data_IF_981963946953
#
_entry.id   IF_981963946953
#
_cell.length_a   1.000
_cell.length_b   1.000
_cell.length_c   1.000
_cell.angle_alpha   90.00
_cell.angle_beta   90.00
_cell.angle_gamma   90.00
#
_symmetry.space_group_name_H-M   'P 1'
#
loop_
_entity.id
_entity.type
_entity.pdbx_description
1 polymer ?
#
# COMPACT_ATOMS: atom_id res chain seq x y z
N UNK A 1 2.82 -8.76 -4.72
CA UNK A 1 1.49 -8.87 -3.96
C UNK A 1 0.67 -8.63 -4.85
N UNK A 2 0.48 -6.80 -5.42
CA UNK A 2 -0.05 -6.32 -6.16
C UNK A 2 -0.25 -7.24 -7.63
N UNK A 3 0.69 -7.63 -8.46
CA UNK A 3 0.56 -8.41 -9.52
C UNK A 3 0.43 -9.30 -9.18
N UNK A 4 0.18 -10.25 -8.57
CA UNK A 4 0.18 -11.61 -7.83
C UNK A 4 -2.00 -11.43 -7.97
N UNK A 5 -2.10 -10.49 -7.09
CA UNK A 5 -3.75 -10.26 -7.15
C UNK A 5 -4.69 -9.71 -8.09
N UNK A 6 -3.72 -9.12 -9.08
CA UNK A 6 -4.58 -9.09 -10.61
C UNK A 6 -4.63 -9.96 -11.29
N UNK A 7 -3.41 -11.43 -11.23
CA UNK A 7 -3.98 -12.41 -12.13
C UNK A 7 -4.56 -13.36 -11.59
N UNK A 8 -4.29 -13.28 -9.48
CA UNK A 8 -5.42 -14.69 -8.87
C UNK A 8 -6.72 -14.11 -9.54
N UNK A 9 -6.93 -12.81 -9.65
CA UNK A 9 -8.53 -12.28 -8.91
C UNK A 9 -9.19 -12.34 -10.45
N UNK A 10 -8.09 -12.19 -11.69
CA UNK A 10 -8.73 -11.92 -12.75
C UNK A 10 -9.15 -10.00 -12.84
N UNK A 11 -8.93 -8.88 -11.70
CA UNK A 11 -9.22 -8.00 -11.54
C UNK A 11 -8.54 -6.89 -12.47
N UNK A 12 -9.36 -5.60 -12.83
CA UNK A 12 -8.62 -4.60 -13.96
C UNK A 12 -7.58 -3.83 -12.64
N UNK A 13 -7.73 -3.82 -11.57
CA UNK A 13 -6.93 -2.99 -10.59
C UNK A 13 -6.81 -3.76 -8.94
N UNK A 14 -5.62 -3.41 -8.52
CA UNK A 14 -5.44 -3.87 -6.63
C UNK A 14 -4.65 -3.08 -6.13
N UNK A 15 -4.53 -3.15 -4.64
CA UNK A 15 -4.07 -2.68 -4.11
C UNK A 15 -3.53 -3.74 -3.47
N UNK A 16 -2.00 -3.52 -2.76
CA UNK A 16 -1.27 -4.43 -2.04
C UNK A 16 -0.44 -3.33 -0.52
N UNK A 17 -0.70 -3.65 0.36
CA UNK A 17 -0.30 -3.08 1.64
C UNK A 17 0.88 -3.93 2.33
N UNK A 18 2.12 -3.51 2.89
CA UNK A 18 3.06 -4.26 4.09
C UNK A 18 3.33 -3.39 4.77
N UNK A 19 3.67 -3.52 5.73
CA UNK A 19 4.59 -2.64 6.57
C UNK A 19 4.51 -2.93 8.33
N UNK A 20 5.12 -2.29 9.18
CA UNK A 20 5.71 -2.35 10.54
C UNK A 20 4.55 -1.77 11.20
N UNK A 21 3.55 -2.32 11.84
CA UNK A 21 2.56 -1.52 12.63
C UNK A 21 3.09 -1.35 13.87
N UNK A 22 3.71 -1.75 14.43
CA UNK A 22 4.25 -1.46 16.09
C UNK A 22 3.95 -2.85 16.79
N UNK A 23 3.84 -2.62 17.97
CA UNK A 23 5.06 -1.59 18.89
C UNK A 23 6.81 -2.35 18.27
N UNK A 24 6.71 -3.09 18.42
CA UNK A 24 7.76 -4.22 18.06
C UNK A 24 8.58 -4.81 15.91
N UNK A 25 9.10 -5.18 15.83
CA UNK A 25 9.39 -5.81 14.12
C UNK A 25 10.09 -4.62 13.50
N UNK A 26 10.83 -3.48 14.26
CA UNK A 26 11.07 -2.87 13.37
C UNK A 26 13.08 -3.13 13.61
N UNK A 27 13.37 -2.75 12.74
CA UNK A 27 15.08 -2.71 12.46
C UNK A 27 15.59 -1.19 12.20
N UNK A 28 16.75 -1.32 12.56
CA UNK A 28 17.20 0.28 11.86
C UNK A 28 16.98 1.05 10.85
N UNK A 29 17.10 -0.50 9.87
CA UNK A 29 16.63 0.30 8.53
C UNK A 29 14.94 -0.21 7.68
N UNK A 30 14.51 -0.67 8.44
CA UNK A 30 12.92 -1.00 8.27
C UNK A 30 12.48 -0.05 10.04
N UNK A 31 11.68 0.53 9.77
CA UNK A 31 11.03 1.28 11.53
C UNK A 31 10.41 0.97 11.65
N UNK A 32 9.66 0.90 12.44
CA UNK A 32 8.23 0.91 12.88
C UNK A 32 7.45 1.92 12.26
N UNK A 33 6.49 2.22 11.97
CA UNK A 33 5.55 3.10 11.34
C UNK A 33 6.29 3.17 9.85
N UNK A 34 7.07 2.28 9.24
CA UNK A 34 7.48 1.77 7.94
C UNK A 34 5.99 1.57 7.02
N UNK A 35 5.61 1.61 6.08
CA UNK A 35 4.70 0.88 4.87
C UNK A 35 5.02 1.37 3.60
N UNK A 36 4.79 0.02 3.09
CA UNK A 36 5.51 0.29 1.19
C UNK A 36 3.48 -0.15 0.59
N UNK A 37 3.13 0.36 -0.44
CA UNK A 37 1.77 0.95 -1.23
C UNK A 37 2.18 0.21 -2.47
N UNK A 38 1.69 -1.19 -3.04
CA UNK A 38 1.90 -1.39 -4.45
C UNK A 38 -0.05 -1.16 -4.95
N UNK A 39 0.21 -0.35 -6.29
CA UNK A 39 -1.38 0.24 -6.89
C UNK A 39 -1.14 -0.63 -8.30
N UNK A 40 -1.65 -1.85 -8.46
CA UNK A 40 -1.71 -2.47 -9.65
C UNK A 40 -2.84 -2.44 -10.56
N UNK A 41 -2.43 -1.80 -12.30
CA UNK A 41 -3.31 -1.56 -13.09
C UNK A 41 -3.15 -2.72 -13.79
N UNK A 42 -3.92 -3.67 -14.42
CA UNK A 42 -3.57 -4.58 -15.95
C UNK A 42 -3.47 -4.31 -16.46
N UNK A 43 -1.84 -4.78 -17.42
CA UNK A 43 -1.32 -4.63 -18.63
C UNK A 43 -0.49 -3.12 -18.35
N UNK A 44 -0.35 -2.58 -16.94
CA UNK A 44 0.31 -1.28 -16.52
C UNK A 44 1.61 -2.01 -15.71
N UNK A 45 2.57 -0.92 -15.64
CA UNK A 45 3.80 -1.26 -14.61
C UNK A 45 2.97 -0.94 -12.97
N UNK A 46 2.73 -1.99 -12.24
CA UNK A 46 3.15 -1.42 -10.79
C UNK A 46 3.69 -0.27 -10.00
N UNK A 47 2.78 0.60 -9.81
CA UNK A 47 3.41 1.71 -8.57
C UNK A 47 3.21 1.32 -7.60
N UNK A 48 4.68 1.63 -7.00
CA UNK A 48 4.88 1.39 -5.64
C UNK A 48 5.11 2.87 -4.79
N UNK A 49 4.50 3.07 -3.45
CA UNK A 49 4.56 3.85 -2.71
C UNK A 49 5.03 3.72 -1.39
N UNK A 50 6.33 4.33 -0.77
CA UNK A 50 6.92 4.34 0.52
C UNK A 50 6.16 5.75 0.97
N UNK A 51 5.51 5.27 2.18
CA UNK A 51 5.41 5.90 3.51
C UNK A 51 5.50 5.60 4.51
N UNK A 52 5.83 7.06 5.50
CA UNK A 52 6.26 6.48 7.08
C UNK A 52 5.17 7.04 8.33
N UNK A 53 4.66 6.32 8.65
CA UNK A 53 3.54 6.72 9.49
C UNK A 53 3.93 6.39 11.46
N UNK A 54 4.79 7.49 11.81
CA UNK A 54 4.99 7.08 13.32
C UNK A 54 3.37 7.50 14.18
N UNK A 55 2.79 6.37 13.73
CA UNK A 55 1.54 6.32 14.87
C UNK A 55 1.48 5.13 15.49
N UNK A 56 0.66 4.85 16.51
CA UNK A 56 0.47 3.92 17.36
C UNK A 56 -0.36 2.92 16.47
N UNK A 57 -0.41 1.56 16.67
CA UNK A 57 -0.36 0.18 15.95
C UNK A 57 -1.68 0.34 15.30
N UNK A 58 -2.86 0.90 16.17
CA UNK A 58 -4.25 0.89 15.73
C UNK A 58 -4.47 2.29 14.67
N UNK A 59 -4.09 3.69 14.94
CA UNK A 59 -4.05 4.49 13.89
C UNK A 59 -3.59 4.40 12.68
N UNK A 60 -1.75 3.64 12.84
CA UNK A 60 -1.07 3.15 11.33
C UNK A 60 -2.14 2.42 10.68
N UNK A 61 -3.07 1.28 10.97
CA UNK A 61 -3.46 0.54 10.19
C UNK A 61 -4.72 1.00 9.56
N UNK A 62 -5.47 1.78 10.14
CA UNK A 62 -6.18 3.17 9.89
C UNK A 62 -5.61 3.87 8.72
N UNK A 63 -4.67 4.91 9.09
CA UNK A 63 -3.88 5.91 8.09
C UNK A 63 -3.59 4.46 6.76
N UNK A 64 -3.06 3.48 7.03
CA UNK A 64 -2.45 2.78 6.05
C UNK A 64 -3.63 2.01 5.00
N UNK A 65 -5.12 2.13 5.39
CA UNK A 65 -6.13 1.82 4.76
C UNK A 65 -6.62 2.74 3.83
N UNK A 66 -6.96 3.81 4.32
CA UNK A 66 -7.13 5.32 3.94
C UNK A 66 -6.28 5.85 2.67
N UNK A 67 -4.47 5.50 3.16
CA UNK A 67 -3.89 5.70 2.26
C UNK A 67 -3.88 4.70 1.38
N UNK A 68 -4.02 3.52 1.09
CA UNK A 68 -4.26 2.59 0.28
C UNK A 68 -5.05 3.19 -0.59
N UNK A 69 -6.55 3.36 -0.22
CA UNK A 69 -7.53 3.81 -1.21
C UNK A 69 -7.31 4.87 -1.88
N UNK A 70 -6.92 6.04 -0.92
CA UNK A 70 -6.90 7.54 -1.66
C UNK A 70 -5.50 7.25 -3.06
N UNK A 71 -4.85 6.42 -3.15
CA UNK A 71 -3.46 6.22 -3.98
C UNK A 71 -4.38 5.54 -5.44
N UNK A 72 -5.25 4.28 -5.08
CA UNK A 72 -5.94 3.98 -5.85
C UNK A 72 -7.08 5.33 -6.32
N UNK A 73 -7.66 5.84 -5.84
CA UNK A 73 -8.50 6.98 -6.41
C UNK A 73 -7.72 8.01 -7.31
N UNK A 74 -5.99 8.20 -6.82
CA UNK A 74 -5.16 9.56 -7.41
C UNK A 74 -5.10 8.82 -9.05
N UNK A 75 -4.69 7.39 -8.95
CA UNK A 75 -4.70 6.57 -10.22
C UNK A 75 -5.75 6.53 -11.33
N UNK A 76 -7.15 6.51 -10.66
CA UNK A 76 -8.06 6.15 -11.38
C UNK A 76 -8.63 7.93 -12.08
N UNK A 77 -8.00 8.99 -11.17
CA UNK A 77 -8.49 10.25 -11.51
C UNK A 77 -7.32 10.73 -12.65
N UNK A 78 -6.00 10.31 -12.84
CA UNK A 78 -5.33 10.55 -14.32
C UNK A 78 -6.08 9.54 -15.53
N UNK A 79 -6.60 8.88 -15.34
CA UNK A 79 -7.45 8.88 -16.61
C UNK A 79 -8.66 9.15 -17.11
N UNK A 80 -8.90 10.16 -16.30
CA UNK A 80 -9.93 11.11 -16.89
C UNK A 80 -9.10 12.50 -16.91
#
# INVERSE_FOLDING_TARGET
MAEGALVALGVDYSISVTGIAGPGGGTPQKKVGLVYFGIGQKNEKTETHEHYFPFPRSSFREFAAHTGIYLLYNRLKRLA
#
